data_IF_469849049917
#
_entry.id   IF_469849049917
#
_cell.length_a   1.000
_cell.length_b   1.000
_cell.length_c   1.000
_cell.angle_alpha   90.00
_cell.angle_beta   90.00
_cell.angle_gamma   90.00
#
_symmetry.space_group_name_H-M   'P 1'
#
loop_
_entity.id
_entity.type
_entity.pdbx_description
1 polymer ?
#
# COMPACT_ATOMS: atom_id res chain seq x y z
N UNK A 1 5.72 2.77 10.88
CA UNK A 1 4.53 2.44 11.00
C UNK A 1 2.99 3.37 10.87
N UNK A 2 2.39 3.65 10.62
CA UNK A 2 1.38 4.38 10.66
C UNK A 2 0.10 4.42 11.25
N UNK A 3 -0.57 4.80 12.44
CA UNK A 3 -1.86 4.20 13.05
C UNK A 3 -2.45 5.31 12.66
N UNK A 4 -3.79 5.42 11.94
CA UNK A 4 -4.98 5.99 11.70
C UNK A 4 -5.86 6.31 12.70
N UNK A 5 -5.92 7.39 13.68
CA UNK A 5 -6.69 7.74 14.79
C UNK A 5 -7.87 8.36 14.40
N UNK A 6 -8.82 8.48 14.55
CA UNK A 6 -10.20 9.49 15.20
C UNK A 6 -10.49 10.54 16.35
N UNK A 7 -10.26 11.58 16.12
CA UNK A 7 -10.38 12.47 17.74
C UNK A 7 -11.50 12.10 18.13
N UNK A 8 -12.03 11.45 19.14
CA UNK A 8 -13.16 11.34 20.00
C UNK A 8 -13.14 12.00 21.53
N UNK A 9 -14.28 12.50 21.98
CA UNK A 9 -14.20 12.84 23.40
C UNK A 9 -13.58 12.46 24.40
N UNK A 10 -13.24 11.00 24.11
CA UNK A 10 -12.70 9.99 25.17
C UNK A 10 -10.93 9.74 24.68
N UNK A 11 -10.83 10.47 23.74
CA UNK A 11 -9.29 10.45 23.04
C UNK A 11 -8.82 10.39 21.73
N UNK A 12 -7.93 9.66 21.16
CA UNK A 12 -8.04 9.37 19.94
C UNK A 12 -8.09 7.68 19.79
N UNK A 13 -8.96 7.27 19.12
CA UNK A 13 -9.29 6.20 18.84
C UNK A 13 -9.19 5.47 17.25
N UNK A 14 -8.37 4.24 16.86
CA UNK A 14 -8.12 3.29 15.66
C UNK A 14 -9.43 3.88 14.83
N UNK A 15 -9.03 4.05 13.48
CA UNK A 15 -10.29 4.39 12.38
C UNK A 15 -10.67 3.34 11.83
N UNK A 16 -9.73 2.12 11.64
CA UNK A 16 -10.39 1.09 11.14
C UNK A 16 -9.58 -0.35 12.16
N UNK A 17 -10.58 -1.23 11.85
CA UNK A 17 -10.07 -2.40 12.45
C UNK A 17 -8.82 -3.03 12.29
N UNK A 18 -7.87 -2.53 11.04
CA UNK A 18 -6.87 -2.89 10.67
C UNK A 18 -5.57 -1.93 11.64
N UNK A 19 -6.02 -0.78 11.95
CA UNK A 19 -5.28 0.13 12.83
C UNK A 19 -5.45 -0.01 14.43
N UNK A 20 -6.84 -0.42 14.56
CA UNK A 20 -6.87 -1.26 16.23
C UNK A 20 -6.00 -2.57 16.37
N UNK A 21 -5.87 -3.10 15.01
CA UNK A 21 -4.79 -4.41 15.09
C UNK A 21 -3.13 -4.05 15.03
N UNK A 22 -3.05 -2.82 14.92
CA UNK A 22 -1.86 -2.24 14.54
C UNK A 22 -1.35 -1.84 16.18
N UNK A 23 -2.46 -0.97 16.18
CA UNK A 23 -2.82 -0.68 18.33
C UNK A 23 -2.24 -1.29 18.77
N UNK A 24 -3.19 -2.83 18.70
CA UNK A 24 -3.13 -4.22 19.82
C UNK A 24 -1.40 -4.15 20.19
N UNK A 25 -0.30 -4.57 19.10
CA UNK A 25 0.73 -4.37 19.06
C UNK A 25 1.65 -3.22 19.91
N UNK A 26 1.34 -2.40 19.78
CA UNK A 26 2.28 -1.55 21.21
C UNK A 26 2.41 -1.63 22.58
N UNK A 27 2.97 -1.79 23.28
CA UNK A 27 3.54 -2.10 24.57
C UNK A 27 2.42 -1.12 25.43
N UNK A 28 1.55 -1.45 26.31
CA UNK A 28 0.78 -1.10 27.49
C UNK A 28 1.85 -0.38 28.13
N UNK A 29 1.81 1.26 28.83
CA UNK A 29 2.50 1.53 29.97
C UNK A 29 3.64 1.73 29.56
N UNK A 30 4.32 1.94 28.35
CA UNK A 30 5.46 3.00 27.80
C UNK A 30 4.97 3.92 26.91
N UNK A 31 6.02 5.28 26.82
CA UNK A 31 5.85 6.25 26.34
C UNK A 31 5.68 6.20 25.12
N UNK A 32 4.87 6.81 24.40
CA UNK A 32 4.80 6.97 23.16
C UNK A 32 5.51 8.45 21.97
N UNK A 33 6.10 8.79 21.06
CA UNK A 33 6.00 10.14 21.13
C UNK A 33 5.03 9.44 19.39
N UNK A 34 3.82 10.39 19.10
CA UNK A 34 2.74 10.77 17.99
C UNK A 34 3.40 11.74 17.12
N UNK A 35 3.20 11.56 15.88
CA UNK A 35 2.99 12.98 14.74
C UNK A 35 1.16 12.98 14.69
N UNK A 36 1.08 13.82 14.24
CA UNK A 36 -0.43 14.25 14.24
C UNK A 36 -0.17 14.79 12.45
N UNK A 37 -0.82 14.30 11.70
CA UNK A 37 -0.77 14.90 10.58
C UNK A 37 -2.34 14.51 10.23
N UNK A 38 -2.77 15.28 9.33
CA UNK A 38 -4.27 15.04 8.43
C UNK A 38 -3.87 14.73 7.43
N UNK A 39 -4.12 13.42 6.84
CA UNK A 39 -3.97 13.02 5.49
C UNK A 39 -5.08 13.83 4.52
N UNK A 40 -4.92 14.43 3.25
CA UNK A 40 -6.34 14.98 2.46
C UNK A 40 -6.84 14.24 2.15
N UNK A 41 -6.25 12.82 1.40
CA UNK A 41 -7.13 12.01 0.28
C UNK A 41 -6.70 10.78 1.20
N UNK A 42 -6.91 10.79 2.89
CA UNK A 42 -6.59 9.19 3.66
C UNK A 42 -7.66 8.09 2.61
N UNK A 43 -8.56 8.38 2.36
CA UNK A 43 -9.81 7.01 1.44
C UNK A 43 -8.60 6.42 0.05
N UNK A 44 -7.98 7.11 -0.50
CA UNK A 44 -6.90 7.16 -1.83
C UNK A 44 -5.66 5.71 -0.97
N UNK A 45 -5.31 5.77 -0.17
CA UNK A 45 -4.13 5.52 1.03
C UNK A 45 -4.83 4.30 0.94
N UNK A 46 -6.08 4.49 2.00
CA UNK A 46 -6.43 3.12 2.50
C UNK A 46 -6.95 1.74 0.97
N UNK A 47 -7.65 2.72 0.04
CA UNK A 47 -7.90 2.11 -1.36
C UNK A 47 -6.69 1.07 -2.35
N UNK A 48 -5.56 1.96 -2.38
CA UNK A 48 -4.15 1.37 -2.61
C UNK A 48 -4.06 0.41 -1.89
N UNK A 49 -3.40 0.45 -0.76
CA UNK A 49 -3.26 -0.35 0.46
C UNK A 49 -4.11 -2.02 0.77
N UNK A 50 -5.53 -1.57 0.54
CA UNK A 50 -6.39 -3.06 0.50
C UNK A 50 -5.71 -3.84 -1.34
N UNK A 51 -5.41 -3.10 -2.07
CA UNK A 51 -5.23 -3.98 -3.48
C UNK A 51 -3.42 -4.22 -3.12
N UNK A 52 -2.89 -3.84 -2.64
CA UNK A 52 -1.56 -4.56 -2.00
C UNK A 52 -1.92 -5.44 -1.38
N UNK A 53 -2.88 -5.63 -0.13
CA UNK A 53 -2.76 -6.69 0.69
C UNK A 53 -3.06 -8.02 0.21
N UNK A 54 -4.27 -7.48 -0.46
CA UNK A 54 -5.08 -8.14 -1.49
C UNK A 54 -4.20 -9.72 -2.54
N UNK A 55 -3.64 -8.61 -3.01
CA UNK A 55 -1.88 -8.95 -3.86
C UNK A 55 -1.23 -9.97 -3.17
N UNK A 56 -0.94 -9.14 -2.32
CA UNK A 56 0.34 -10.46 -1.39
C UNK A 56 -0.18 -11.43 -0.44
N UNK A 57 -1.62 -11.31 0.03
CA UNK A 57 -2.25 -13.13 0.01
C UNK A 57 -2.54 -13.81 -0.54
N UNK A 58 -2.97 -13.02 -2.01
CA UNK A 58 -3.14 -14.06 -2.80
C UNK A 58 -1.93 -14.61 -3.73
N UNK A 59 -0.80 -14.04 -4.19
CA UNK A 59 0.51 -14.06 -4.59
C UNK A 59 0.60 -15.81 -5.11
N UNK A 60 0.69 -16.23 -5.91
CA UNK A 60 1.25 -17.51 -6.26
C UNK A 60 2.31 -17.76 -6.00
N UNK A 61 2.57 -19.07 -4.97
CA UNK A 61 4.01 -19.09 -4.25
C UNK A 61 5.27 -19.31 -5.16
N UNK A 62 5.19 -19.53 -6.56
CA UNK A 62 6.24 -19.80 -7.43
C UNK A 62 6.57 -18.01 -7.31
N UNK A 63 5.62 -17.32 -7.76
CA UNK A 63 6.15 -16.06 -7.91
C UNK A 63 6.59 -15.43 -6.67
N UNK A 64 6.31 -15.70 -5.38
CA UNK A 64 6.63 -14.74 -4.61
C UNK A 64 7.81 -15.39 -4.01
N UNK A 65 8.24 -16.32 -3.77
CA UNK A 65 9.73 -16.95 -4.09
C UNK A 65 10.87 -16.48 -5.02
N UNK A 66 10.64 -16.54 -6.25
CA UNK A 66 11.06 -16.17 -7.32
C UNK A 66 10.96 -14.55 -7.19
N UNK A 67 10.45 -13.90 -6.52
CA UNK A 67 10.34 -12.18 -6.83
C UNK A 67 11.20 -12.19 -5.40
N UNK A 68 11.26 -13.03 -4.01
CA UNK A 68 11.92 -12.99 -2.54
C UNK A 68 10.83 -12.16 -2.22
N UNK A 69 9.17 -11.89 -2.43
CA UNK A 69 8.71 -11.31 -1.71
C UNK A 69 8.13 -12.31 -0.54
N UNK A 70 7.98 -11.54 0.88
CA UNK A 70 8.06 -11.91 2.38
C UNK A 70 7.16 -10.50 3.05
N UNK A 71 6.55 -9.75 2.69
CA UNK A 71 6.28 -8.75 3.39
C UNK A 71 5.07 -7.88 2.43
N UNK A 72 4.51 -7.34 2.41
CA UNK A 72 3.35 -6.28 1.77
C UNK A 72 3.68 -5.05 1.68
N UNK A 73 5.35 -4.61 2.20
CA UNK A 73 6.52 -4.03 1.65
C UNK A 73 6.87 -4.16 0.15
N UNK A 74 7.08 -5.48 0.45
CA UNK A 74 7.61 -5.84 -1.16
C UNK A 74 6.93 -5.39 -2.32
N UNK A 75 5.64 -5.95 -1.84
CA UNK A 75 4.74 -5.76 -2.98
C UNK A 75 4.77 -4.36 -3.51
N UNK A 76 4.78 -3.16 -2.51
CA UNK A 76 4.96 -1.79 -2.81
C UNK A 76 6.21 -1.37 -3.68
N UNK A 77 6.68 -2.10 -3.39
CA UNK A 77 8.03 -1.85 -4.06
C UNK A 77 8.00 -2.15 -5.23
N UNK A 78 7.74 -3.40 -5.83
CA UNK A 78 7.51 -4.27 -6.84
C UNK A 78 6.45 -3.36 -7.73
N UNK A 79 5.36 -2.74 -7.07
CA UNK A 79 4.23 -2.35 -7.62
C UNK A 79 4.91 -0.49 -8.09
N UNK A 80 5.81 -0.03 -6.81
CA UNK A 80 6.76 1.43 -7.73
C UNK A 80 7.55 1.08 -9.15
N UNK A 81 8.03 -0.18 -8.91
CA UNK A 81 8.92 -0.19 -10.50
C UNK A 81 8.11 -0.69 -10.96
N UNK A 82 7.10 -1.14 -11.21
CA UNK A 82 5.78 -2.07 -12.39
C UNK A 82 5.26 -0.83 -12.91
N UNK A 83 4.82 0.19 -11.93
CA UNK A 83 4.28 2.04 -12.56
C UNK A 83 5.14 2.71 -12.91
N UNK A 84 6.57 2.27 -13.23
CA UNK A 84 7.56 3.35 -13.27
C UNK A 84 7.74 4.49 -12.40
N UNK A 85 7.36 4.30 -11.01
CA UNK A 85 7.42 5.23 -9.75
C UNK A 85 9.18 5.23 -9.49
N UNK A 86 10.01 5.22 -10.18
CA UNK A 86 11.60 4.74 -10.01
C UNK A 86 12.18 5.93 -11.04
N UNK A 87 13.38 6.67 -10.79
CA UNK A 87 14.67 6.86 -11.36
C UNK A 87 16.08 5.92 -11.65
N UNK A 88 16.28 5.25 -12.87
CA UNK A 88 17.87 4.73 -12.77
C UNK A 88 18.59 5.81 -13.18
N UNK A 89 19.79 5.80 -12.03
CA UNK A 89 20.77 6.44 -12.62
C UNK A 89 21.71 5.30 -12.63
N UNK A 90 23.18 6.03 -13.13
CA UNK A 90 24.28 5.03 -13.38
C UNK A 90 25.32 5.85 -12.25
N UNK A 91 25.99 5.59 -11.23
CA UNK A 91 26.71 6.04 -10.48
C UNK A 91 27.85 6.00 -11.32
N UNK A 92 29.00 6.72 -10.39
CA UNK A 92 30.39 7.31 -11.14
C UNK A 92 31.24 5.62 -11.20
N UNK A 93 30.95 4.65 -10.58
CA UNK A 93 31.27 3.50 -10.54
C UNK A 93 30.90 2.43 -12.12
N UNK A 94 30.34 3.31 -12.47
CA UNK A 94 29.16 2.29 -13.17
C UNK A 94 28.18 1.64 -13.14
N UNK A 95 27.85 1.49 -11.95
CA UNK A 95 26.42 0.20 -11.48
C UNK A 95 25.45 0.91 -11.64
N UNK A 96 24.33 0.46 -11.96
CA UNK A 96 23.14 1.00 -11.80
C UNK A 96 22.14 0.65 -10.53
N UNK A 97 21.86 2.22 -9.91
CA UNK A 97 20.92 2.46 -9.27
C UNK A 97 19.63 2.42 -9.46
N UNK A 98 18.96 2.44 -8.78
CA UNK A 98 17.28 2.65 -8.44
C UNK A 98 16.81 3.24 -7.45
N UNK A 99 16.39 4.88 -7.67
CA UNK A 99 15.51 5.39 -6.45
C UNK A 99 13.93 4.94 -6.52
N UNK A 100 13.47 4.49 -5.76
CA UNK A 100 12.06 4.79 -5.53
C UNK A 100 11.30 5.71 -5.24
N UNK A 101 10.58 6.24 -6.30
CA UNK A 101 9.47 7.31 -5.48
C UNK A 101 8.70 7.25 -4.77
N UNK A 102 7.99 7.83 -3.98
CA UNK A 102 6.82 8.09 -3.03
C UNK A 102 5.47 7.91 -4.18
N UNK A 103 4.42 7.48 -3.36
CA UNK A 103 3.53 7.91 -4.00
C UNK A 103 2.57 8.83 -3.20
N UNK A 104 2.66 10.30 -4.18
CA UNK A 104 2.04 10.92 -3.84
C UNK A 104 0.16 11.25 -3.27
N UNK A 105 -0.38 10.36 -2.92
CA UNK A 105 -1.52 10.56 -2.62
C UNK A 105 -2.43 11.88 -2.53
N UNK A 106 -1.55 12.51 -1.33
CA UNK A 106 -1.90 14.03 -0.93
C UNK A 106 -1.90 14.97 -1.87
N UNK A 107 -1.41 14.89 -3.13
CA UNK A 107 -0.85 15.60 -4.20
C UNK A 107 -2.19 15.34 -5.34
N UNK A 108 -2.60 14.02 -5.59
CA UNK A 108 -3.39 13.48 -6.46
C UNK A 108 -4.93 13.87 -6.22
N UNK A 109 -5.26 14.28 -7.28
CA UNK A 109 -7.35 14.29 -7.32
C UNK A 109 -7.77 13.23 -7.57
N UNK A 110 -8.98 12.94 -7.63
CA UNK A 110 -9.74 12.24 -7.39
C UNK A 110 -9.98 11.28 -9.07
N UNK A 111 -9.75 12.40 -10.14
CA UNK A 111 -9.31 11.81 -11.55
C UNK A 111 -7.82 11.06 -11.70
N UNK A 112 -7.22 11.90 -11.03
CA UNK A 112 -5.73 11.75 -11.43
C UNK A 112 -5.33 10.04 -10.03
N UNK A 113 -6.24 9.67 -8.92
CA UNK A 113 -5.99 9.08 -8.20
C UNK A 113 -6.71 7.50 -9.00
N UNK A 114 -8.21 7.92 -9.91
CA UNK A 114 -8.92 6.94 -10.39
C UNK A 114 -8.34 6.37 -11.31
N UNK A 115 -7.25 6.72 -12.56
CA UNK A 115 -6.43 6.46 -13.23
C UNK A 115 -5.84 5.68 -12.76
N UNK A 116 -4.32 6.52 -12.23
CA UNK A 116 -3.43 5.56 -11.05
C UNK A 116 -4.02 4.09 -10.81
N UNK A 117 -5.29 4.17 -9.93
CA UNK A 117 -5.96 3.05 -9.57
C UNK A 117 -6.20 1.46 -10.38
N UNK A 118 -6.48 2.24 -11.37
CA UNK A 118 -7.43 1.54 -12.81
C UNK A 118 -5.73 0.91 -13.59
N UNK A 119 -4.68 1.62 -13.28
CA UNK A 119 -3.37 0.99 -13.72
C UNK A 119 -2.95 0.34 -12.60
N UNK A 120 -3.06 0.17 -11.43
CA UNK A 120 -2.67 -0.70 -10.58
C UNK A 120 -3.48 -1.64 -10.75
N UNK A 121 -4.63 -1.87 -10.69
CA UNK A 121 -5.45 -3.10 -10.95
C UNK A 121 -4.98 -4.16 -12.13
N UNK A 122 -5.22 -2.94 -13.02
CA UNK A 122 -4.88 -3.98 -14.68
C UNK A 122 -3.38 -4.47 -14.31
N UNK A 123 -2.41 -3.88 -13.85
CA UNK A 123 -0.99 -4.18 -13.59
C UNK A 123 -1.77 -5.85 -12.58
N UNK A 124 -2.02 -5.39 -11.73
CA UNK A 124 -2.53 -6.81 -11.04
C UNK A 124 -2.70 -8.08 -11.46
N UNK A 125 -4.30 -7.93 -11.93
CA UNK A 125 -4.54 -9.09 -13.05
C UNK A 125 -3.98 -9.46 -13.95
N UNK A 126 -3.11 -8.97 -14.62
CA UNK A 126 -1.92 -9.09 -15.77
C UNK A 126 -0.89 -9.39 -15.44
N UNK A 127 -0.14 -9.08 -14.31
CA UNK A 127 0.99 -9.74 -13.84
C UNK A 127 1.00 -10.60 -12.74
N UNK A 128 0.00 -10.20 -11.81
CA UNK A 128 0.35 -10.86 -9.95
C UNK A 128 -0.93 -11.86 -9.92
N UNK A 129 -2.02 -11.70 -10.36
CA UNK A 129 -3.14 -12.65 -10.10
C UNK A 129 -3.50 -13.15 -11.32
N UNK A 130 -2.82 -13.84 -12.54
CA UNK A 130 -3.67 -14.27 -13.64
C UNK A 130 -4.37 -15.44 -13.36
N UNK A 131 -5.39 -15.03 -14.11
CA UNK A 131 -6.79 -15.58 -14.02
C UNK A 131 -7.79 -14.95 -12.68
N UNK A 132 -7.44 -14.45 -11.98
CA UNK A 132 -8.13 -14.18 -11.64
C UNK A 132 -9.00 -12.95 -12.22
N UNK A 133 -10.56 -12.78 -11.73
CA UNK A 133 -12.01 -12.38 -12.89
C UNK A 133 -11.15 -10.95 -12.00
N UNK A 134 -11.98 -9.55 -12.85
CA UNK A 134 -12.16 -8.20 -11.96
C UNK A 134 -12.92 -8.13 -10.81
N UNK A 135 -13.84 -8.70 -11.14
CA UNK A 135 -15.45 -8.80 -10.28
C UNK A 135 -14.94 -9.79 -8.60
N UNK A 136 -14.23 -10.54 -8.60
CA UNK A 136 -13.92 -11.37 -7.40
C UNK A 136 -12.62 -10.53 -6.74
N UNK A 137 -11.59 -9.77 -7.47
CA UNK A 137 -11.04 -8.56 -6.77
C UNK A 137 -11.52 -7.89 -6.46
N UNK A 138 -12.68 -6.77 -7.13
CA UNK A 138 -13.42 -5.91 -6.82
C UNK A 138 -14.51 -6.36 -5.04
N UNK A 139 -14.78 -8.09 -5.54
CA UNK A 139 -15.30 -7.83 -4.12
C UNK A 139 -14.68 -8.52 -2.76
N UNK A 140 -13.77 -8.70 -3.23
CA UNK A 140 -12.38 -8.93 -1.85
C UNK A 140 -12.31 -7.23 -1.76
N UNK A 141 -12.06 -6.21 -2.91
CA UNK A 141 -12.07 -4.74 -2.19
C UNK A 141 -12.69 -4.38 -1.46
N UNK A 142 -14.17 -4.61 -1.69
CA UNK A 142 -14.92 -4.42 -0.80
C UNK A 142 -15.13 -4.59 1.29
N UNK A 143 -14.26 -5.95 1.30
CA UNK A 143 -14.31 -6.66 2.22
C UNK A 143 -13.46 -6.19 3.68
N UNK A 144 -12.37 -5.62 2.82
CA UNK A 144 -11.58 -4.45 3.20
C UNK A 144 -11.48 -3.04 3.72
N UNK A 145 -13.02 -2.33 2.91
CA UNK A 145 -13.18 -0.86 2.92
C UNK A 145 -14.29 -0.48 3.75
#
# INVERSE_FOLDING_TARGET
MDIYLTPTPQGLVPLYDSDYQLFLKLKHGYPYRCKLTQPRNYKFHKKFFALVRITFDNLPAPLANSWDIHTPEDIVKKFKRDLGLYTARTNPYGEREIEYHSISFAAMDQHDFEQFYAQAVSLVLSKYLKGLNRQDLEEALHEFM
#
